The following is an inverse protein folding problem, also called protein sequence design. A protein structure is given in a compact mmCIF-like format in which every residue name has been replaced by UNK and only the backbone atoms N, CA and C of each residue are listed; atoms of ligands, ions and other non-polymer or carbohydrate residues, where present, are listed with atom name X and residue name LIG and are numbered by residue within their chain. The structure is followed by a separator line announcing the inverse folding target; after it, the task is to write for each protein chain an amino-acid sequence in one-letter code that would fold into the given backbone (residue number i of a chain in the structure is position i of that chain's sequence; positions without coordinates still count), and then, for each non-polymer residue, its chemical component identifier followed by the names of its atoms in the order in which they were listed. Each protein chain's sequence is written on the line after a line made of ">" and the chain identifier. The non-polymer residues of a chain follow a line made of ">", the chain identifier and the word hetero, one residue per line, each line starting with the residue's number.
data_IF_956654292165
#
_entry.id   IF_956654292165
#
_cell.length_a   1.000
_cell.length_b   1.000
_cell.length_c   1.000
_cell.angle_alpha   90.00
_cell.angle_beta   90.00
_cell.angle_gamma   90.00
#
_symmetry.space_group_name_H-M   'P 1'
#
loop_
_entity.id
_entity.type
_entity.pdbx_description
1 polymer ?
#
# COMPACT_ATOMS: atom_id res chain seq x y z
N UNK A 1 -21.81 13.36 -10.74
CA UNK A 1 -22.59 12.12 -11.10
C UNK A 1 -21.94 11.96 -12.49
N UNK A 2 -20.89 13.10 -13.21
CA UNK A 2 -20.16 12.43 -14.09
C UNK A 2 -19.08 11.17 -14.08
N UNK A 3 -18.38 11.95 -12.91
CA UNK A 3 -16.89 11.07 -12.73
C UNK A 3 -17.38 9.68 -12.59
N UNK A 4 -18.33 9.18 -11.45
CA UNK A 4 -18.48 8.18 -11.16
C UNK A 4 -18.86 6.82 -12.41
N UNK A 5 -19.90 7.84 -12.96
CA UNK A 5 -19.71 6.82 -14.50
C UNK A 5 -18.97 6.67 -15.62
N UNK A 6 -18.17 7.77 -15.62
CA UNK A 6 -17.00 7.22 -16.42
C UNK A 6 -15.95 5.98 -16.10
N UNK A 7 -15.61 6.32 -14.91
CA UNK A 7 -15.27 5.25 -13.73
C UNK A 7 -15.66 4.05 -14.48
N UNK A 8 -16.77 3.77 -13.92
CA UNK A 8 -17.74 2.08 -14.01
C UNK A 8 -18.06 2.22 -15.41
N UNK A 9 -17.87 3.08 -16.57
CA UNK A 9 -18.01 2.52 -17.51
C UNK A 9 -15.99 2.35 -18.51
N UNK A 10 -15.20 2.36 -17.86
CA UNK A 10 -13.92 2.39 -17.95
C UNK A 10 -13.84 0.71 -17.23
N UNK A 11 -14.47 0.42 -16.14
CA UNK A 11 -14.41 -1.03 -15.48
C UNK A 11 -14.97 -1.77 -16.32
N UNK A 12 -16.04 -1.30 -16.69
CA UNK A 12 -17.23 -1.95 -17.96
C UNK A 12 -15.93 -2.24 -19.07
N UNK A 13 -15.61 -1.64 -19.66
CA UNK A 13 -14.41 -1.24 -20.90
C UNK A 13 -13.30 -2.52 -20.61
N UNK A 14 -12.79 -2.84 -19.56
CA UNK A 14 -11.36 -3.56 -19.17
C UNK A 14 -12.42 -5.31 -18.77
N UNK A 15 -13.52 -5.40 -18.39
CA UNK A 15 -13.69 -6.31 -18.54
C UNK A 15 -14.40 -6.88 -19.82
N UNK A 16 -14.54 -6.29 -20.75
CA UNK A 16 -14.67 -6.45 -22.10
C UNK A 16 -13.49 -7.04 -23.03
N UNK A 17 -12.26 -6.20 -22.91
CA UNK A 17 -11.14 -5.95 -23.42
C UNK A 17 -10.51 -7.14 -22.67
N UNK A 18 -10.87 -7.72 -21.59
CA UNK A 18 -10.21 -9.37 -21.06
C UNK A 18 -11.47 -10.22 -21.94
N UNK A 19 -12.39 -10.50 -21.74
CA UNK A 19 -13.26 -11.26 -22.48
C UNK A 19 -13.14 -11.51 -24.10
N UNK A 20 -12.51 -10.49 -24.85
CA UNK A 20 -12.24 -10.84 -25.91
C UNK A 20 -10.72 -11.19 -26.21
N UNK A 21 -10.21 -11.42 -25.30
CA UNK A 21 -8.51 -11.65 -25.34
C UNK A 21 -8.74 -12.96 -25.18
N UNK A 22 -8.07 -13.87 -25.64
CA UNK A 22 -7.93 -15.00 -25.62
C UNK A 22 -7.18 -15.37 -24.95
N UNK A 23 -5.71 -14.65 -24.38
CA UNK A 23 -5.24 -15.28 -23.98
C UNK A 23 -5.60 -14.92 -22.23
N UNK A 24 -6.69 -14.36 -21.94
CA UNK A 24 -7.03 -13.69 -20.71
C UNK A 24 -8.13 -14.72 -19.88
N UNK A 25 -8.08 -14.87 -19.02
CA UNK A 25 -9.22 -15.94 -18.40
C UNK A 25 -9.96 -15.03 -17.20
N UNK A 26 -9.87 -14.05 -16.77
CA UNK A 26 -10.40 -13.29 -15.89
C UNK A 26 -9.52 -11.88 -15.05
N UNK A 27 -10.67 -11.25 -14.60
CA UNK A 27 -10.47 -10.03 -14.06
C UNK A 27 -10.86 -9.73 -12.69
N UNK A 28 -10.26 -8.97 -11.92
CA UNK A 28 -10.61 -8.85 -10.41
C UNK A 28 -9.98 -7.56 -10.09
N UNK A 29 -10.96 -6.64 -10.03
CA UNK A 29 -11.22 -4.94 -9.55
C UNK A 29 -10.54 -5.21 -8.36
N UNK A 30 -9.95 -4.19 -7.89
CA UNK A 30 -9.28 -4.27 -6.30
C UNK A 30 -9.76 -2.78 -5.95
N UNK A 31 -9.70 -2.50 -4.67
CA UNK A 31 -9.51 -0.90 -3.50
C UNK A 31 -10.62 -0.42 -3.77
N UNK A 32 -10.72 0.95 -4.68
CA UNK A 32 -12.01 2.14 -5.28
C UNK A 32 -12.45 1.39 -6.49
N UNK A 33 -12.00 0.27 -6.90
CA UNK A 33 -12.54 0.34 -8.51
C UNK A 33 -13.28 -1.42 -7.84
N UNK A 34 -12.80 -1.80 -7.24
CA UNK A 34 -14.18 -3.14 -6.01
C UNK A 34 -15.28 -2.42 -6.18
N UNK A 35 -16.52 -3.27 -6.01
CA UNK A 35 -17.62 -2.80 -5.09
C UNK A 35 -17.66 -2.82 -4.34
N UNK A 36 -16.88 -3.75 -3.12
CA UNK A 36 -16.87 -3.09 -1.82
C UNK A 36 -16.27 -2.29 -1.39
N UNK A 37 -15.13 -1.57 -1.94
CA UNK A 37 -14.26 -0.95 -1.90
C UNK A 37 -15.03 0.67 -2.55
N UNK A 38 -16.15 0.49 -3.11
CA UNK A 38 -16.52 1.59 -4.11
C UNK A 38 -17.36 2.79 -3.27
N UNK A 39 -17.50 2.46 -1.84
CA UNK A 39 -17.41 3.77 -1.37
C UNK A 39 -16.66 4.31 -0.71
N UNK A 40 -15.32 4.15 -1.15
CA UNK A 40 -13.91 4.99 -1.51
C UNK A 40 -13.87 5.67 -2.22
N UNK A 41 -14.50 5.69 -3.82
CA UNK A 41 -14.18 5.81 -4.54
C UNK A 41 -14.54 7.61 -4.91
N UNK A 42 -13.63 8.20 -5.43
CA UNK A 42 -13.17 9.72 -5.11
C UNK A 42 -13.11 10.12 -6.63
N UNK A 43 -12.43 11.93 -7.30
CA UNK A 43 -11.62 12.19 -8.46
C UNK A 43 -10.52 11.53 -8.48
N UNK A 44 -9.98 11.22 -6.90
CA UNK A 44 -8.24 10.98 -7.19
C UNK A 44 -8.14 9.40 -7.39
N UNK A 45 -9.01 8.62 -7.59
CA UNK A 45 -8.95 7.23 -7.86
C UNK A 45 -8.89 6.77 -9.15
N UNK A 46 -7.78 5.69 -8.72
CA UNK A 46 -7.24 4.55 -9.94
C UNK A 46 -7.57 4.01 -10.25
N UNK A 47 -7.77 2.68 -11.08
CA UNK A 47 -8.09 1.23 -11.09
C UNK A 47 -7.11 0.50 -10.96
N UNK A 48 -6.86 -0.30 -9.71
CA UNK A 48 -6.21 -1.49 -9.47
C UNK A 48 -6.58 -2.85 -9.51
N UNK A 49 -6.02 -3.79 -10.42
CA UNK A 49 -6.61 -4.78 -10.49
C UNK A 49 -6.02 -6.08 -11.09
N UNK A 50 -6.30 -7.18 -10.74
CA UNK A 50 -5.47 -8.58 -11.81
C UNK A 50 -6.26 -8.57 -12.92
N UNK A 51 -5.13 -8.76 -14.19
CA UNK A 51 -5.85 -9.29 -15.39
C UNK A 51 -5.33 -10.72 -15.50
N UNK A 52 -5.92 -11.81 -14.90
CA UNK A 52 -5.77 -13.31 -14.75
C UNK A 52 -5.33 -14.15 -16.09
N UNK A 53 -4.08 -14.32 -16.70
CA UNK A 53 -3.49 -15.07 -17.88
C UNK A 53 -3.83 -16.15 -17.75
N UNK A 54 -3.85 -17.20 -19.19
CA UNK A 54 -4.03 -18.63 -19.44
C UNK A 54 -2.38 -18.70 -19.06
N UNK A 55 -2.01 -20.01 -19.03
CA UNK A 55 -1.12 -20.66 -18.66
C UNK A 55 0.08 -20.48 -19.99
N UNK A 56 1.09 -19.74 -19.45
CA UNK A 56 2.28 -19.22 -20.23
C UNK A 56 1.92 -18.20 -20.77
N UNK A 57 0.77 -17.56 -20.58
CA UNK A 57 0.43 -16.04 -21.27
C UNK A 57 0.80 -14.58 -21.07
N UNK A 58 1.09 -15.09 -19.23
CA UNK A 58 1.83 -13.77 -18.87
C UNK A 58 2.47 -13.04 -19.43
N UNK A 59 3.73 -13.29 -19.77
CA UNK A 59 4.78 -12.49 -20.31
C UNK A 59 4.13 -11.71 -21.79
N UNK A 60 3.58 -12.72 -23.12
CA UNK A 60 2.86 -12.12 -24.29
C UNK A 60 1.90 -10.79 -23.81
N UNK A 61 0.68 -10.91 -22.71
CA UNK A 61 0.10 -10.10 -22.25
C UNK A 61 0.31 -8.88 -21.49
N UNK A 62 1.47 -8.96 -21.17
CA UNK A 62 2.50 -8.06 -20.50
C UNK A 62 2.70 -7.42 -22.00
N UNK A 63 3.22 -7.37 -22.89
CA UNK A 63 4.20 -7.10 -23.64
C UNK A 63 3.36 -6.26 -24.74
N UNK A 64 1.94 -6.81 -24.77
CA UNK A 64 0.75 -6.35 -25.79
C UNK A 64 -0.50 -6.21 -25.13
N UNK A 65 -0.01 -4.64 -24.71
CA UNK A 65 -1.36 -4.09 -24.05
C UNK A 65 -2.51 -4.07 -24.71
N UNK A 66 -2.93 -4.13 -25.81
CA UNK A 66 -4.15 -4.00 -27.00
C UNK A 66 -4.96 -4.66 -26.79
N UNK A 67 -4.86 -4.98 -25.47
CA UNK A 67 -6.64 -5.48 -25.05
C UNK A 67 -7.11 -4.58 -23.35
N UNK A 68 -5.88 -3.33 -23.55
CA UNK A 68 -6.82 -1.99 -22.67
C UNK A 68 -7.53 -1.39 -23.31
N UNK A 69 -8.41 -0.71 -22.60
CA UNK A 69 -9.82 0.15 -23.31
C UNK A 69 -8.95 1.68 -24.10
N UNK A 70 -9.56 2.46 -24.80
CA UNK A 70 -8.86 3.41 -25.17
C UNK A 70 -7.72 3.70 -25.61
N UNK A 71 -7.37 2.71 -26.80
CA UNK A 71 -5.40 3.02 -26.63
C UNK A 71 -4.90 4.14 -27.23
N UNK A 72 -5.88 5.02 -27.31
CA UNK A 72 -5.26 6.06 -28.58
C UNK A 72 -5.44 7.57 -27.12
N UNK A 73 -6.02 7.27 -25.69
CA UNK A 73 -5.41 7.98 -25.05
C UNK A 73 -4.57 7.60 -24.46
N UNK A 74 -4.00 6.11 -24.30
CA UNK A 74 -2.70 5.80 -23.54
C UNK A 74 -1.57 6.62 -23.59
N UNK A 75 -1.26 7.75 -22.97
CA UNK A 75 -0.22 8.36 -23.05
C UNK A 75 1.03 7.63 -22.45
N UNK A 76 1.21 6.88 -21.62
CA UNK A 76 2.15 6.03 -20.90
C UNK A 76 1.79 4.53 -20.33
N UNK A 77 2.97 3.48 -21.00
CA UNK A 77 2.07 2.70 -20.17
C UNK A 77 4.15 2.01 -19.77
N UNK A 78 4.12 1.21 -18.73
CA UNK A 78 5.37 0.86 -18.01
C UNK A 78 5.34 -0.63 -17.33
N UNK A 79 6.37 -1.31 -17.25
CA UNK A 79 6.68 -2.21 -16.21
C UNK A 79 6.54 -1.60 -15.50
N UNK A 80 6.25 -2.18 -13.56
CA UNK A 80 6.53 -2.00 -12.67
C UNK A 80 6.41 -3.38 -11.94
N UNK A 81 7.85 -3.86 -11.75
CA UNK A 81 8.17 -5.04 -10.78
C UNK A 81 7.26 -5.99 -10.94
N UNK A 82 8.33 -7.50 -11.06
CA UNK A 82 7.38 -8.94 -11.24
C UNK A 82 6.36 -8.80 -12.80
N UNK A 83 5.57 -8.88 -11.93
CA UNK A 83 3.92 -8.90 -13.70
C UNK A 83 3.22 -7.88 -13.60
N UNK A 84 3.40 -6.33 -12.36
CA UNK A 84 3.44 -5.29 -12.29
C UNK A 84 3.08 -4.63 -14.10
N UNK A 85 2.03 -3.50 -13.62
CA UNK A 85 2.31 -2.57 -15.27
C UNK A 85 1.15 -1.68 -14.76
N UNK A 86 2.00 -0.25 -14.88
CA UNK A 86 1.14 0.90 -14.73
C UNK A 86 0.88 1.52 -16.08
N UNK A 87 -0.48 2.54 -16.43
CA UNK A 87 -0.75 3.06 -17.90
C UNK A 87 -1.45 3.91 -17.32
N UNK A 88 -0.89 5.33 -17.54
CA UNK A 88 -1.61 6.61 -17.87
C UNK A 88 -1.97 7.05 -19.17
N UNK A 89 -3.69 7.17 -19.01
CA UNK A 89 -4.77 8.01 -20.36
C UNK A 89 -3.58 10.04 -20.11
N UNK A 90 -4.56 10.23 -20.97
CA UNK A 90 -4.17 11.83 -21.16
C UNK A 90 -5.14 12.35 -20.05
N UNK A 91 -6.36 12.13 -19.85
CA UNK A 91 -6.83 12.38 -18.71
C UNK A 91 -6.38 12.48 -17.63
N UNK A 92 -5.36 12.13 -17.01
CA UNK A 92 -4.66 11.39 -16.04
C UNK A 92 -5.15 10.42 -15.16
N UNK A 93 -6.00 9.64 -15.65
CA UNK A 93 -6.52 8.16 -15.33
C UNK A 93 -5.54 7.25 -15.38
N UNK A 94 -5.20 6.72 -13.94
CA UNK A 94 -3.71 5.66 -13.74
C UNK A 94 -4.98 4.34 -13.67
N UNK A 95 -4.05 3.37 -14.07
CA UNK A 95 -4.10 1.91 -14.27
C UNK A 95 -2.95 1.40 -13.20
N UNK A 96 -3.54 1.13 -12.38
CA UNK A 96 -2.01 0.19 -11.28
C UNK A 96 -2.74 -1.54 -11.72
N UNK A 97 -1.87 -2.45 -12.24
CA UNK A 97 -2.15 -3.96 -12.75
C UNK A 97 -1.05 -5.35 -12.73
N UNK A 98 -1.55 -5.93 -12.04
CA UNK A 98 -0.62 -6.97 -12.67
C UNK A 98 -1.69 -7.90 -13.92
N UNK A 99 -0.85 -8.26 -14.92
CA UNK A 99 -0.79 -9.20 -15.92
C UNK A 99 -0.55 -10.43 -15.61
N UNK A 100 -0.77 -11.23 -15.01
CA UNK A 100 0.14 -12.75 -14.80
C UNK A 100 -0.96 -13.77 -14.99
N UNK A 101 -0.35 -14.92 -15.02
CA UNK A 101 -0.86 -16.14 -14.81
C UNK A 101 -0.82 -16.51 -13.24
N UNK A 102 -1.89 -17.52 -12.51
CA UNK A 102 -1.91 -17.42 -11.24
C UNK A 102 -0.22 -17.83 -10.68
N UNK A 103 0.22 -18.72 -10.92
CA UNK A 103 1.48 -18.86 -10.35
C UNK A 103 2.54 -18.00 -10.27
N UNK A 104 2.16 -16.56 -10.84
CA UNK A 104 3.43 -15.60 -11.01
C UNK A 104 2.85 -14.94 -9.81
N UNK A 105 1.49 -14.76 -9.86
CA UNK A 105 0.87 -14.28 -8.40
C UNK A 105 0.72 -15.32 -7.06
N UNK A 106 1.73 -16.04 -7.04
CA UNK A 106 1.45 -16.87 -5.80
C UNK A 106 1.71 -16.53 -4.39
N UNK A 107 2.65 -14.97 -4.18
CA UNK A 107 2.70 -14.29 -3.69
C UNK A 107 1.80 -13.49 -3.34
N UNK A 108 1.17 -12.60 -4.41
CA UNK A 108 0.63 -11.55 -3.81
C UNK A 108 -0.63 -11.69 -2.36
N UNK A 109 -0.95 -9.92 -2.27
CA UNK A 109 -1.70 -9.88 -1.09
C UNK A 109 -3.10 -9.19 -1.91
N UNK A 110 -4.71 -9.90 -1.68
CA UNK A 110 -5.25 -8.80 -2.12
C UNK A 110 -6.26 -7.84 -0.67
N UNK A 111 -6.86 -7.03 -0.63
CA UNK A 111 -7.33 -6.29 -0.04
C UNK A 111 -8.86 -6.38 -0.48
N UNK A 112 -9.73 -5.31 -0.54
CA UNK A 112 -11.15 -5.27 -1.38
C UNK A 112 -11.40 -5.48 -2.27
N UNK A 113 -11.98 -6.71 -3.00
CA UNK A 113 -11.64 -7.33 -4.48
C UNK A 113 -13.01 -7.47 -5.05
N UNK A 114 -12.97 -7.43 -5.94
CA UNK A 114 -14.47 -7.91 -6.92
C UNK A 114 -13.92 -8.73 -8.09
N UNK A 115 -14.53 -9.93 -8.09
CA UNK A 115 -14.16 -10.63 -9.45
C UNK A 115 -15.43 -10.63 -10.28
N UNK A 116 -14.84 -9.94 -11.57
CA UNK A 116 -15.49 -9.49 -12.27
C UNK A 116 -15.85 -10.35 -13.77
N UNK A 117 -14.77 -10.74 -14.11
CA UNK A 117 -14.34 -11.90 -15.01
C UNK A 117 -13.90 -12.92 -14.63
N UNK A 118 -14.20 -14.34 -14.69
CA UNK A 118 -13.97 -16.06 -14.51
C UNK A 118 -14.11 -16.43 -15.69
N UNK A 119 -12.87 -18.04 -15.06
CA UNK A 119 -13.27 -18.72 -16.16
C UNK A 119 -14.08 -19.63 -15.42
N UNK A 120 -14.99 -20.95 -15.98
CA UNK A 120 -15.66 -21.76 -15.51
C UNK A 120 -15.41 -22.80 -14.50
N UNK A 121 -13.81 -22.40 -14.15
CA UNK A 121 -12.86 -23.38 -13.29
C UNK A 121 -13.26 -22.50 -12.07
N UNK A 122 -13.48 -21.00 -12.07
CA UNK A 122 -13.59 -20.39 -10.77
C UNK A 122 -12.23 -19.95 -10.64
N UNK A 123 -11.18 -19.72 -11.51
CA UNK A 123 -9.66 -19.73 -11.09
C UNK A 123 -9.03 -18.06 -10.42
N UNK A 124 -10.35 -16.99 -10.68
CA UNK A 124 -9.89 -16.28 -10.35
C UNK A 124 -10.16 -15.96 -8.81
N UNK A 125 -11.65 -16.52 -8.37
CA UNK A 125 -12.45 -16.38 -7.41
C UNK A 125 -10.94 -17.42 -6.33
N UNK A 126 -10.71 -18.01 -6.81
CA UNK A 126 -9.79 -19.06 -5.72
C UNK A 126 -8.42 -18.42 -5.88
N UNK A 127 -8.14 -17.60 -6.98
CA UNK A 127 -6.45 -16.70 -6.54
C UNK A 127 -6.97 -15.95 -5.64
N UNK A 128 -7.90 -14.88 -5.76
CA UNK A 128 -8.59 -14.04 -4.79
C UNK A 128 -8.45 -14.32 -3.22
N UNK A 129 -9.54 -15.52 -3.20
CA UNK A 129 -9.73 -16.33 -1.98
C UNK A 129 -8.45 -16.00 -1.29
N UNK A 130 -7.27 -17.15 -1.74
CA UNK A 130 -6.20 -17.05 -0.99
C UNK A 130 -5.21 -16.04 -1.04
N UNK A 131 -5.04 -15.17 -1.97
CA UNK A 131 -4.52 -13.65 -1.68
C UNK A 131 -5.07 -13.02 -0.63
N UNK A 132 -6.34 -12.92 -0.08
CA UNK A 132 -7.07 -12.47 0.81
C UNK A 132 -6.87 -13.43 2.28
N UNK A 133 -6.76 -14.82 1.85
CA UNK A 133 -6.31 -15.69 3.26
C UNK A 133 -4.62 -15.19 3.51
N UNK A 134 -3.98 -15.29 2.17
CA UNK A 134 -2.77 -14.71 2.42
C UNK A 134 -2.33 -13.26 3.27
N UNK A 135 -3.11 -12.39 2.67
CA UNK A 135 -3.09 -10.80 3.53
C UNK A 135 -3.64 -10.87 4.81
N UNK A 136 -4.51 -11.90 5.18
CA UNK A 136 -5.27 -11.90 6.51
C UNK A 136 -4.03 -12.46 7.34
N UNK A 137 -3.28 -13.67 7.33
CA UNK A 137 -2.17 -14.17 8.21
C UNK A 137 -1.15 -13.10 7.74
N UNK A 138 -0.67 -12.61 7.21
CA UNK A 138 0.69 -11.87 7.18
C UNK A 138 0.57 -10.80 8.36
N UNK A 139 -0.61 -10.55 8.69
CA UNK A 139 -1.03 -9.07 9.49
C UNK A 139 -1.02 -8.90 11.13
N UNK A 140 -0.46 -9.87 11.66
CA UNK A 140 0.40 -10.32 12.73
C UNK A 140 1.45 -8.96 13.29
N UNK A 141 0.79 -7.36 12.81
CA UNK A 141 2.10 -6.24 13.62
C UNK A 141 2.22 -6.97 15.04
N UNK A 142 4.19 -7.29 15.30
CA UNK A 142 4.36 -7.45 16.58
C UNK A 142 4.89 -5.71 16.82
N UNK A 143 4.13 -4.83 17.92
CA UNK A 143 4.20 -3.65 17.94
C UNK A 143 5.56 -3.49 18.53
N UNK A 144 6.14 -4.09 18.89
CA UNK A 144 7.56 -4.15 19.98
C UNK A 144 8.63 -3.97 19.36
N UNK A 145 8.40 -5.16 18.38
CA UNK A 145 9.50 -5.03 17.12
C UNK A 145 9.59 -3.74 15.73
N UNK A 146 8.37 -3.10 15.65
CA UNK A 146 8.13 -2.22 15.12
C UNK A 146 8.30 -0.94 15.52
N UNK A 147 8.19 -0.41 17.09
CA UNK A 147 8.93 0.41 17.62
C UNK A 147 10.66 0.44 17.99
N UNK A 148 10.95 -1.20 18.22
CA UNK A 148 12.18 -1.58 18.15
C UNK A 148 12.98 -1.10 16.50
N UNK A 149 12.55 -1.23 15.84
CA UNK A 149 12.46 -0.82 14.22
C UNK A 149 13.06 0.47 13.48
N UNK A 150 11.66 1.71 14.45
CA UNK A 150 11.43 2.70 14.28
C UNK A 150 13.14 3.59 15.09
N UNK A 151 13.05 3.20 16.09
CA UNK A 151 14.41 3.84 16.97
C UNK A 151 15.67 3.70 16.23
N UNK A 152 15.55 2.35 15.83
CA UNK A 152 16.64 2.03 14.79
C UNK A 152 17.29 3.44 13.76
N UNK A 153 16.41 3.26 12.92
CA UNK A 153 15.78 3.99 11.74
C UNK A 153 16.32 5.55 12.11
N UNK A 154 16.01 5.88 13.09
CA UNK A 154 15.59 7.56 13.84
C UNK A 154 17.42 7.81 14.08
N UNK A 155 17.98 6.79 15.05
CA UNK A 155 19.32 6.77 15.24
C UNK A 155 20.18 7.06 13.84
N UNK A 156 19.87 5.70 12.85
CA UNK A 156 20.59 5.79 11.65
C UNK A 156 20.14 7.59 11.03
N UNK A 157 18.75 7.55 10.87
CA UNK A 157 18.81 8.89 9.99
C UNK A 157 19.65 10.24 10.59
N UNK A 158 19.54 10.14 12.00
CA UNK A 158 20.01 11.56 12.31
C UNK A 158 21.93 11.09 12.43
N UNK A 159 22.37 10.12 12.62
CA UNK A 159 23.44 10.46 12.71
C UNK A 159 24.23 10.43 10.80
N UNK A 160 23.12 10.26 9.79
CA UNK A 160 23.17 10.63 8.41
C UNK A 160 23.27 11.86 8.48
N UNK A 161 22.29 12.66 9.03
CA UNK A 161 21.84 14.16 8.48
C UNK A 161 23.15 15.09 9.60
N UNK A 162 23.64 14.56 10.46
CA UNK A 162 24.86 15.06 11.34
C UNK A 162 26.24 14.84 10.40
N UNK A 163 26.40 14.05 9.51
CA UNK A 163 27.39 13.90 8.68
C UNK A 163 26.98 14.58 7.20
N UNK A 164 25.72 15.46 7.37
CA UNK A 164 25.39 16.37 5.73
C UNK A 164 24.96 15.32 5.05
N UNK A 165 24.57 14.41 5.30
CA UNK A 165 23.99 12.93 4.00
C UNK A 165 22.59 13.31 4.20
N UNK A 166 22.34 14.46 3.93
CA UNK A 166 20.74 14.91 4.29
C UNK A 166 19.51 14.16 3.64
N UNK A 167 19.98 13.89 2.40
CA UNK A 167 18.90 13.25 1.45
C UNK A 167 18.57 12.02 2.02
N UNK A 168 19.78 10.86 2.04
CA UNK A 168 19.82 9.51 3.16
C UNK A 168 19.17 9.48 4.20
N UNK A 169 19.59 10.44 5.17
CA UNK A 169 19.01 10.98 6.50
C UNK A 169 17.75 11.01 6.25
N UNK A 170 16.73 11.81 5.32
CA UNK A 170 15.76 12.18 5.37
C UNK A 170 14.69 10.88 4.74
N UNK A 171 15.29 10.06 4.11
CA UNK A 171 14.48 8.85 3.70
C UNK A 171 14.58 7.31 4.90
N UNK A 172 15.82 7.62 6.19
CA UNK A 172 15.84 7.20 7.20
C UNK A 172 15.13 7.63 7.94
N UNK A 173 14.38 9.13 8.14
CA UNK A 173 13.36 9.34 9.37
C UNK A 173 11.92 9.49 8.85
N UNK A 174 11.62 10.04 7.53
CA UNK A 174 10.24 10.14 7.03
C UNK A 174 9.62 9.09 6.41
N UNK A 175 10.50 8.37 5.78
CA UNK A 175 10.17 7.17 5.10
C UNK A 175 10.10 5.62 6.19
N UNK A 176 11.23 5.41 6.40
CA UNK A 176 11.09 3.95 7.21
C UNK A 176 11.65 4.01 8.57
N UNK A 177 11.79 4.94 9.25
CA UNK A 177 11.38 5.38 10.49
C UNK A 177 9.62 5.63 10.77
N UNK A 178 9.61 6.38 10.08
CA UNK A 178 7.62 6.66 9.68
C UNK A 178 6.66 5.25 10.19
N UNK A 179 6.90 4.51 8.37
CA UNK A 179 6.19 3.48 8.36
C UNK A 179 6.42 2.20 9.34
N UNK A 180 7.43 2.24 10.13
CA UNK A 180 7.58 1.32 11.59
C UNK A 180 6.70 2.07 12.68
N UNK A 181 7.22 3.22 12.97
CA UNK A 181 6.25 3.78 13.92
C UNK A 181 4.86 3.73 13.68
N UNK A 182 4.01 4.19 12.78
CA UNK A 182 2.90 3.93 12.18
C UNK A 182 2.60 2.73 12.32
N UNK A 183 2.99 1.26 12.05
CA UNK A 183 2.97 -0.34 12.36
C UNK A 183 2.67 -0.64 14.08
N UNK A 184 3.52 0.11 15.22
CA UNK A 184 3.67 0.17 16.30
C UNK A 184 2.27 0.93 16.93
N UNK A 185 2.15 2.07 16.48
CA UNK A 185 0.85 2.41 16.59
C UNK A 185 -0.29 1.62 16.30
N UNK A 186 -0.78 1.85 15.42
CA UNK A 186 -1.56 0.40 15.03
C UNK A 186 -1.69 -0.16 15.73
N UNK A 187 -0.56 -1.44 16.14
CA UNK A 187 -0.28 -2.68 16.34
C UNK A 187 -0.56 -2.18 18.06
N UNK A 188 -0.53 -1.10 18.30
CA UNK A 188 -0.63 -0.80 20.07
C UNK A 188 -2.03 -0.58 20.57
N UNK A 189 -2.73 0.10 19.26
CA UNK A 189 -3.87 1.80 19.70
C UNK A 189 -4.71 0.63 19.26
N UNK A 190 -4.84 0.19 18.19
CA UNK A 190 -6.06 0.02 17.43
C UNK A 190 -6.71 -1.49 17.91
N UNK A 191 -7.62 -1.78 17.29
CA UNK A 191 -8.82 -3.11 18.33
C UNK A 191 -8.25 -3.99 16.92
N UNK A 192 -7.56 -5.10 16.57
CA UNK A 192 -7.35 -6.03 16.01
C UNK A 192 -8.41 -6.40 14.95
N UNK A 193 -9.94 -6.26 15.04
CA UNK A 193 -10.77 -6.00 13.73
C UNK A 193 -11.62 -4.77 13.79
N UNK A 194 -10.61 -3.64 13.81
CA UNK A 194 -10.54 -2.56 13.53
C UNK A 194 -10.91 -2.52 11.97
N UNK A 195 -12.55 -2.43 11.36
CA UNK A 195 -12.31 -2.50 10.02
C UNK A 195 -11.99 -1.38 8.71
N UNK A 196 -11.52 -0.42 9.51
CA UNK A 196 -10.22 0.47 8.49
C UNK A 196 -9.25 0.30 9.27
N UNK A 197 -8.39 -0.82 9.48
CA UNK A 197 -7.27 -1.03 9.35
C UNK A 197 -6.90 -1.21 7.60
N UNK A 198 -6.32 -0.35 7.18
CA UNK A 198 -5.34 -0.44 6.46
C UNK A 198 -4.33 -1.77 6.69
N UNK A 199 -4.25 -2.76 5.82
CA UNK A 199 -3.09 -4.01 6.19
C UNK A 199 -1.99 -3.80 5.20
N UNK A 200 -2.35 -3.31 3.94
CA UNK A 200 -1.46 -3.49 2.95
C UNK A 200 -0.68 -2.06 2.80
N UNK A 201 -1.24 -1.23 3.38
CA UNK A 201 -0.74 0.33 3.30
C UNK A 201 -1.08 1.17 4.87
N UNK A 202 -0.22 0.77 5.81
CA UNK A 202 -0.36 1.12 7.68
C UNK A 202 -0.75 3.06 7.24
N UNK A 203 -0.01 3.50 6.34
CA UNK A 203 -0.19 5.44 6.36
C UNK A 203 -1.43 5.40 5.81
N UNK A 204 -1.67 4.70 5.00
CA UNK A 204 -3.31 4.82 4.56
C UNK A 204 -4.01 5.36 5.53
N UNK A 205 -5.22 6.51 5.21
CA UNK A 205 -5.61 7.12 6.13
C UNK A 205 -6.10 6.57 7.40
N UNK A 206 -4.86 6.90 8.23
CA UNK A 206 -4.11 7.03 9.63
C UNK A 206 -5.28 8.36 10.04
N UNK A 207 -5.93 9.19 9.43
CA UNK A 207 -6.03 10.54 9.81
C UNK A 207 -7.64 9.96 10.63
N UNK A 208 -8.36 9.04 10.27
CA UNK A 208 -9.80 8.55 10.23
C UNK A 208 -9.43 7.69 11.35
N UNK A 209 -8.65 6.62 11.77
CA UNK A 209 -8.58 6.18 12.97
C UNK A 209 -7.37 6.15 14.41
N UNK A 210 -6.17 6.96 13.83
CA UNK A 210 -5.61 7.71 15.02
C UNK A 210 -5.72 9.19 15.14
N UNK A 211 -6.22 10.15 14.51
CA UNK A 211 -6.32 11.59 14.18
C UNK A 211 -5.60 12.06 14.81
N UNK A 212 -5.19 12.00 16.23
CA UNK A 212 -4.44 12.82 17.22
C UNK A 212 -2.82 12.12 17.03
N UNK A 213 -2.71 11.63 16.73
CA UNK A 213 -1.46 10.79 16.13
C UNK A 213 -0.92 11.29 14.68
N UNK A 214 -1.92 10.34 13.98
CA UNK A 214 -1.67 11.35 12.22
C UNK A 214 -1.55 13.12 12.40
N UNK A 215 -2.78 13.92 12.82
CA UNK A 215 -2.03 15.46 13.22
C UNK A 215 -0.14 15.94 13.60
N UNK A 216 -0.09 14.77 14.44
CA UNK A 216 1.53 14.80 15.36
C UNK A 216 2.27 14.70 14.21
N UNK A 217 2.63 13.14 13.72
CA UNK A 217 2.60 12.93 12.25
C UNK A 217 3.02 13.86 11.34
N UNK A 218 2.05 14.24 11.05
CA UNK A 218 1.91 15.40 9.67
C UNK A 218 2.75 16.44 10.42
N UNK A 219 2.92 17.12 11.52
CA UNK A 219 3.26 18.17 12.04
C UNK A 219 5.03 17.96 11.95
N UNK A 220 4.97 16.82 12.77
CA UNK A 220 6.86 16.38 12.55
C UNK A 220 7.12 15.88 11.38
N UNK A 221 6.87 15.81 10.04
CA UNK A 221 7.32 15.63 8.81
C UNK A 221 7.46 17.41 7.51
N UNK A 222 7.09 18.33 8.40
CA UNK A 222 7.65 19.69 7.99
C UNK A 222 8.27 20.10 8.63
N UNK A 223 8.99 19.79 9.51
CA UNK A 223 10.45 19.46 10.51
C UNK A 223 11.90 19.59 9.60
N UNK A 224 12.85 20.16 10.20
CA UNK A 224 14.18 19.56 9.22
C UNK A 224 14.35 18.25 10.03
N UNK A 225 15.17 17.05 8.99
CA UNK A 225 15.83 15.96 9.19
C UNK A 225 15.72 15.45 11.04
N UNK A 226 16.73 16.14 11.82
CA UNK A 226 17.01 15.84 13.00
C UNK A 226 16.02 16.41 13.95
N UNK A 227 15.14 17.76 14.10
CA UNK A 227 13.80 17.91 14.85
C UNK A 227 12.71 16.94 14.63
N UNK A 228 12.66 16.63 13.19
CA UNK A 228 11.46 15.65 12.81
C UNK A 228 11.53 14.06 13.72
N UNK A 229 12.67 13.82 13.36
CA UNK A 229 13.53 12.60 14.24
C UNK A 229 12.98 12.74 15.57
N UNK A 230 13.15 13.85 16.42
CA UNK A 230 13.14 13.86 18.07
C UNK A 230 11.77 14.31 18.07
N UNK A 231 10.71 14.77 17.28
CA UNK A 231 9.39 14.80 17.47
C UNK A 231 8.72 13.64 17.28
N UNK A 232 8.87 12.72 16.64
CA UNK A 232 8.64 11.30 16.31
C UNK A 232 9.15 10.26 17.35
N UNK A 233 10.35 10.57 17.51
CA UNK A 233 10.62 9.90 18.85
C UNK A 233 10.14 10.33 20.27
N UNK A 234 9.65 11.64 20.31
CA UNK A 234 8.45 11.77 21.77
C UNK A 234 7.19 11.63 21.29
N UNK A 235 6.47 11.33 19.80
CA UNK A 235 5.48 10.74 19.79
C UNK A 235 5.34 9.33 20.13
N UNK A 236 6.37 8.85 19.61
CA UNK A 236 6.53 7.26 20.44
C UNK A 236 6.32 6.85 21.53
N UNK A 237 7.39 7.72 22.47
CA UNK A 237 7.24 7.21 23.83
C UNK A 237 6.27 8.02 24.62
N UNK A 238 6.06 9.09 23.96
CA UNK A 238 4.16 9.83 24.77
C UNK A 238 3.11 8.96 24.58
N UNK A 239 2.90 8.26 23.41
CA UNK A 239 1.88 7.30 22.83
C UNK A 239 1.87 6.24 22.86
N UNK A 240 2.92 5.49 23.35
CA UNK A 240 3.01 3.90 23.33
C UNK A 240 3.97 3.33 24.70
N UNK A 241 4.75 4.04 25.19
CA UNK A 241 5.37 3.31 26.29
C UNK A 241 4.47 3.80 27.84
N UNK A 242 3.62 4.09 28.00
CA UNK A 242 2.86 4.12 28.97
C UNK A 242 1.84 2.92 29.26
N UNK A 243 2.64 2.31 30.05
CA UNK A 243 1.53 0.72 30.49
C UNK A 243 2.03 -0.04 29.86
N UNK A 244 2.91 0.12 28.97
CA UNK A 244 3.49 -0.86 27.88
C UNK A 244 4.51 -1.82 28.21
N UNK A 245 5.01 -2.72 29.20
CA UNK A 245 6.19 -3.48 29.41
C UNK A 245 7.29 -4.00 28.61
N UNK A 246 6.19 -4.13 26.94
CA UNK A 246 7.36 -4.45 25.92
C UNK A 246 7.70 -3.41 25.48
N UNK A 247 7.06 -2.10 25.28
CA UNK A 247 7.70 -1.45 24.90
C UNK A 247 9.71 -1.10 25.33
N UNK A 248 10.17 -0.85 24.08
CA UNK A 248 11.44 -0.89 24.15
C UNK A 248 12.57 0.31 24.77
N UNK A 249 11.56 0.72 25.96
CA UNK A 249 12.76 2.00 27.00
C UNK A 249 13.80 1.73 26.87
N UNK A 250 14.86 1.09 27.56
CA UNK A 250 16.06 0.84 27.17
C UNK A 250 16.79 1.22 25.79
N UNK A 251 16.42 0.73 24.81
CA UNK A 251 16.20 1.35 23.69
C UNK A 251 16.39 2.45 23.14
N UNK A 252 15.38 3.25 23.73
CA UNK A 252 14.86 4.62 24.04
C UNK A 252 15.63 5.82 24.69
N UNK A 253 16.12 5.15 25.67
CA UNK A 253 16.97 6.03 26.17
C UNK A 253 18.49 5.78 26.09
N UNK A 254 18.75 4.78 25.20
CA UNK A 254 19.82 4.90 24.81
C UNK A 254 20.22 5.66 23.24
N UNK A 255 18.83 6.05 22.72
CA UNK A 255 18.80 6.69 21.36
C UNK A 255 18.89 8.31 21.76
N UNK A 256 18.28 8.84 22.87
CA UNK A 256 17.89 9.56 23.64
C UNK A 256 19.20 10.33 23.79
N UNK A 257 20.04 9.59 24.84
CA UNK A 257 21.27 9.98 25.55
C UNK A 257 22.22 10.20 24.40
N UNK A 258 22.16 9.64 23.11
CA UNK A 258 23.05 9.79 22.29
C UNK A 258 23.43 10.94 21.41
N UNK A 259 21.82 11.28 21.15
CA UNK A 259 21.63 12.19 20.37
C UNK A 259 21.33 14.06 21.68
N UNK A 260 21.12 13.87 22.77
CA UNK A 260 21.42 14.81 23.43
C UNK A 260 19.66 15.30 23.75
N UNK A 261 18.59 13.71 23.87
CA UNK A 261 17.03 14.44 23.88
C UNK A 261 16.66 14.15 25.22
#
# INVERSE_FOLDING_TARGET
>A
MGESRRFNELSDELARGVRDNPELVGLALMGSASEAGRHRRDEWSDHDFFAIAADGAGPRVRADLSWLPRQEDIVLALPEGGAGVVALYDDGHLLEFAAAHPAELEGALAGLTTVTVDDEAGTVATLIDESQARAAASIAIDPALEAGLALIKLRIGVGRDRRGEVVSAGLFVRTWALQHLVRALRGRLLDPNEPQRDLLEPTRRLERVLPRQAAALAAALELPVEPAARALYALMRDELEPGWPEFPSRTADVVAQRFGW
#
